data_IF_227352417569
#
_entry.id   IF_227352417569
#
_cell.length_a   1.000
_cell.length_b   1.000
_cell.length_c   1.000
_cell.angle_alpha   90.00
_cell.angle_beta   90.00
_cell.angle_gamma   90.00
#
_symmetry.space_group_name_H-M   'P 1'
#
loop_
_entity.id
_entity.type
_entity.pdbx_description
1 polymer ?
#
# COMPACT_ATOMS: atom_id res chain seq x y z
N UNK A 1 27.18 -0.67 12.10
CA UNK A 1 26.98 0.09 10.80
C UNK A 1 24.73 0.32 11.05
N UNK A 2 24.58 1.35 10.29
CA UNK A 2 23.10 1.49 10.72
C UNK A 2 21.99 0.83 9.71
N UNK A 3 21.16 1.35 10.28
CA UNK A 3 19.85 0.38 9.04
C UNK A 3 19.66 1.31 8.15
N UNK A 4 18.83 1.29 6.80
CA UNK A 4 18.58 1.89 6.18
C UNK A 4 16.99 2.52 6.93
N UNK A 5 17.09 3.84 6.83
CA UNK A 5 15.75 4.55 6.95
C UNK A 5 15.04 4.94 5.67
N UNK A 6 14.23 4.64 5.41
CA UNK A 6 13.00 4.54 4.80
C UNK A 6 11.98 5.23 4.95
N UNK A 7 11.68 6.32 3.75
CA UNK A 7 10.10 7.12 3.79
C UNK A 7 9.22 6.59 2.92
N UNK A 8 7.77 6.49 2.26
CA UNK A 8 7.24 5.89 1.24
C UNK A 8 5.99 7.34 1.38
N UNK A 9 5.88 7.93 0.49
CA UNK A 9 4.16 8.62 0.07
C UNK A 9 3.80 8.33 -0.70
N UNK A 10 2.69 7.37 -0.82
CA UNK A 10 2.26 7.45 -1.79
C UNK A 10 1.01 7.93 -2.34
N UNK A 11 0.98 8.45 -3.33
CA UNK A 11 0.22 9.75 -4.26
C UNK A 11 -0.82 8.65 -5.11
N UNK A 12 -1.87 9.30 -5.73
CA UNK A 12 -2.53 8.52 -6.83
C UNK A 12 -2.15 8.37 -8.17
N UNK A 13 -0.75 8.87 -8.91
CA UNK A 13 -0.20 8.38 -9.77
C UNK A 13 1.26 8.25 -9.41
N UNK A 14 2.10 8.37 -8.60
CA UNK A 14 2.97 8.67 -7.95
C UNK A 14 3.24 8.36 -6.70
N UNK A 15 4.71 7.46 -6.04
CA UNK A 15 4.97 7.09 -5.34
C UNK A 15 6.59 7.72 -5.05
N UNK A 16 6.47 8.46 -4.08
CA UNK A 16 7.46 9.27 -3.63
C UNK A 16 8.20 7.88 -2.45
N UNK A 17 9.74 8.07 -2.79
CA UNK A 17 10.26 7.18 -1.57
C UNK A 17 12.12 7.82 -1.32
N UNK A 18 11.87 8.43 -0.14
CA UNK A 18 13.27 8.63 -0.07
C UNK A 18 14.02 7.94 1.02
N UNK A 19 15.54 7.55 1.56
CA UNK A 19 15.78 6.34 1.77
C UNK A 19 17.51 6.99 2.17
N UNK A 20 17.81 6.92 3.45
CA UNK A 20 19.35 7.08 3.74
C UNK A 20 19.40 5.67 4.07
N UNK A 21 20.75 5.76 3.12
CA UNK A 21 21.75 4.46 3.18
C UNK A 21 22.42 4.06 4.92
N UNK A 22 22.77 2.92 4.78
CA UNK A 22 23.52 2.49 6.03
C UNK A 22 25.00 3.26 6.09
N UNK A 23 25.55 3.87 5.34
CA UNK A 23 26.56 4.99 4.60
C UNK A 23 26.24 6.12 4.48
N UNK A 24 25.06 6.93 4.81
CA UNK A 24 24.82 8.01 5.07
C UNK A 24 24.13 8.69 3.99
N UNK A 25 24.06 8.24 3.24
CA UNK A 25 23.91 8.70 1.80
C UNK A 25 21.99 8.95 1.22
N UNK A 26 21.98 9.95 0.98
CA UNK A 26 20.69 10.42 0.40
C UNK A 26 19.96 9.65 -0.57
N UNK A 27 19.00 8.76 -0.68
CA UNK A 27 18.51 8.35 -2.12
C UNK A 27 16.69 9.12 -2.38
N UNK A 28 16.89 9.03 -4.11
CA UNK A 28 15.31 9.92 -4.05
C UNK A 28 14.71 9.19 -5.36
N UNK A 29 14.04 8.39 -5.22
CA UNK A 29 13.03 8.18 -6.35
C UNK A 29 11.24 8.09 -6.12
N UNK A 30 11.21 8.46 -7.70
CA UNK A 30 9.79 8.27 -7.46
C UNK A 30 9.80 7.27 -8.75
N UNK A 31 8.21 6.61 -8.34
CA UNK A 31 7.86 5.59 -9.44
C UNK A 31 6.13 5.13 -9.60
N UNK A 32 5.89 4.98 -10.56
CA UNK A 32 4.79 5.16 -10.61
C UNK A 32 3.73 4.25 -9.97
N UNK A 33 2.42 4.57 -9.03
CA UNK A 33 1.55 3.94 -7.96
C UNK A 33 0.95 2.93 -8.63
N UNK A 34 0.55 2.05 -8.24
CA UNK A 34 -0.30 0.70 -8.27
C UNK A 34 -1.51 1.00 -8.84
N UNK A 35 -1.66 2.10 -8.23
CA UNK A 35 -3.67 2.81 -7.92
C UNK A 35 -4.36 1.83 -7.21
N UNK A 36 -3.81 1.09 -6.36
CA UNK A 36 -4.43 -0.05 -5.80
C UNK A 36 -4.98 -0.02 -4.25
N UNK A 37 -6.10 0.17 -3.87
CA UNK A 37 -6.32 -0.15 -2.02
C UNK A 37 -5.90 -1.43 -1.29
N UNK A 38 -4.96 -1.49 -0.78
CA UNK A 38 -4.20 -2.87 0.02
C UNK A 38 -4.90 -3.38 0.97
N UNK A 39 -4.99 -4.33 1.18
CA UNK A 39 -5.90 -5.18 2.39
C UNK A 39 -5.24 -6.71 2.44
N UNK A 40 -5.54 -6.81 4.20
CA UNK A 40 -5.12 -8.32 4.61
C UNK A 40 -6.10 -9.27 4.69
N UNK A 41 -6.18 -10.55 3.63
CA UNK A 41 -7.17 -11.22 4.03
C UNK A 41 -6.71 -11.86 5.22
N UNK A 42 -7.89 -12.06 5.98
CA UNK A 42 -7.82 -12.46 7.60
C UNK A 42 -8.42 -14.26 7.55
N UNK A 43 -9.38 -14.67 6.84
CA UNK A 43 -9.91 -16.21 6.65
C UNK A 43 -10.76 -15.93 5.78
N UNK A 44 -11.07 -17.50 4.75
CA UNK A 44 -12.42 -17.61 3.82
C UNK A 44 -13.27 -18.15 4.65
N UNK A 45 -14.25 -17.35 4.58
CA UNK A 45 -15.38 -18.05 5.74
C UNK A 45 -16.04 -18.72 4.46
N UNK A 46 -16.26 -18.82 3.33
CA UNK A 46 -17.49 -19.85 2.75
C UNK A 46 -16.55 -19.52 0.95
N UNK A 47 -17.20 -20.38 -0.05
CA UNK A 47 -16.76 -20.40 -1.22
C UNK A 47 -16.77 -18.94 -1.98
N UNK A 48 -17.87 -18.54 -1.50
CA UNK A 48 -18.00 -16.87 -1.96
C UNK A 48 -17.77 -15.95 -1.23
N UNK A 49 -16.92 -16.03 -0.14
CA UNK A 49 -16.75 -15.04 1.15
C UNK A 49 -15.56 -14.93 1.69
N UNK A 50 -14.74 -13.83 1.94
CA UNK A 50 -13.62 -13.73 2.73
C UNK A 50 -13.73 -12.53 3.40
N UNK A 51 -13.34 -12.67 5.16
CA UNK A 51 -12.94 -11.76 5.59
C UNK A 51 -11.80 -10.96 5.76
N UNK A 52 -11.47 -9.88 5.76
CA UNK A 52 -10.15 -8.89 5.17
C UNK A 52 -10.24 -8.03 6.12
N UNK A 53 -8.98 -7.54 6.64
CA UNK A 53 -8.64 -6.12 7.44
C UNK A 53 -8.39 -5.36 6.58
N UNK A 54 -8.55 -3.87 6.67
CA UNK A 54 -8.44 -2.86 5.62
C UNK A 54 -7.89 -1.70 6.92
N UNK A 55 -6.90 -0.85 6.40
CA UNK A 55 -7.11 0.70 7.49
C UNK A 55 -7.52 2.24 6.88
N UNK A 56 -8.22 1.63 5.49
CA UNK A 56 -8.61 2.99 4.38
C UNK A 56 -9.54 3.71 5.53
N UNK A 57 -9.38 4.81 4.96
CA UNK A 57 -10.49 6.23 5.79
C UNK A 57 -11.45 6.56 4.86
N UNK A 58 -12.36 5.34 4.83
CA UNK A 58 -13.59 5.01 4.22
C UNK A 58 -14.91 5.52 5.01
N UNK A 59 -15.30 6.29 4.92
CA UNK A 59 -16.89 6.17 5.50
C UNK A 59 -17.79 5.63 5.39
N UNK A 60 -18.08 5.76 3.46
CA UNK A 60 -19.15 5.39 2.81
C UNK A 60 -18.48 4.56 1.95
N UNK A 61 -19.57 3.28 1.44
CA UNK A 61 -19.52 2.49 0.25
C UNK A 61 -19.11 3.27 -0.98
N UNK A 62 -17.97 3.00 -1.51
CA UNK A 62 -17.23 3.53 -3.05
C UNK A 62 -16.80 2.81 -3.86
N UNK A 63 -16.97 1.59 -3.50
CA UNK A 63 -16.04 0.19 -4.16
C UNK A 63 -17.07 0.12 -5.24
N UNK A 64 -18.08 0.41 -5.18
CA UNK A 64 -19.20 0.17 -6.45
C UNK A 64 -18.74 0.05 -8.19
N UNK A 65 -18.24 -1.07 -8.74
CA UNK A 65 -17.74 -1.02 -9.77
C UNK A 65 -16.32 -0.95 -9.96
N UNK A 66 -15.94 -2.05 -8.67
CA UNK A 66 -14.58 -2.24 -8.77
C UNK A 66 -14.62 -3.66 -8.65
N UNK A 67 -13.32 -4.49 -8.71
CA UNK A 67 -13.33 -5.65 -8.12
C UNK A 67 -12.31 -5.83 -7.48
N UNK A 68 -12.73 -6.98 -6.86
CA UNK A 68 -11.79 -7.99 -6.01
C UNK A 68 -10.40 -8.81 -6.60
N UNK A 69 -9.18 -8.30 -6.44
CA UNK A 69 -7.92 -9.13 -7.16
C UNK A 69 -7.35 -9.58 -5.74
N UNK A 70 -7.10 -11.29 -5.72
CA UNK A 70 -6.67 -11.99 -4.82
C UNK A 70 -5.25 -12.30 -5.48
#
# INVERSE_FOLDING_TARGET
MSNWKIWVDTGGTFTDCLAYSPSGDLNRVKVLSSSALRGKIIKKINDKSIQCKFNWAVQKDIFKGYFLRV
#
